data_IF_928550266443
#
_entry.id   IF_928550266443
#
_cell.length_a   1.000
_cell.length_b   1.000
_cell.length_c   1.000
_cell.angle_alpha   90.00
_cell.angle_beta   90.00
_cell.angle_gamma   90.00
#
_symmetry.space_group_name_H-M   'P 1'
#
loop_
_entity.id
_entity.type
_entity.pdbx_description
1 polymer ?
#
# COMPACT_ATOMS: atom_id res chain seq x y z
N UNK A 1 6.39 -12.34 32.86
CA UNK A 1 6.46 -11.53 31.82
C UNK A 1 5.98 -11.99 30.28
N UNK A 2 4.90 -12.12 29.75
CA UNK A 2 4.94 -13.21 28.58
C UNK A 2 5.76 -12.17 27.26
N UNK A 3 6.62 -12.82 26.91
CA UNK A 3 7.13 -12.32 25.44
C UNK A 3 6.27 -12.25 23.90
N UNK A 4 6.34 -11.16 23.31
CA UNK A 4 5.57 -11.20 22.23
C UNK A 4 4.58 -11.85 22.09
N UNK A 5 3.50 -11.57 22.50
CA UNK A 5 2.03 -11.80 21.87
C UNK A 5 1.79 -10.56 21.14
N UNK A 6 1.18 -10.88 20.28
CA UNK A 6 0.43 -9.36 19.08
C UNK A 6 -0.80 -9.71 19.39
N UNK A 7 -1.47 -9.42 20.52
CA UNK A 7 -3.11 -9.52 20.67
C UNK A 7 -3.68 -8.65 19.97
N UNK A 8 -4.86 -9.10 19.57
CA UNK A 8 -5.50 -8.58 18.17
C UNK A 8 -6.40 -7.34 18.91
N UNK A 9 -6.31 -7.47 20.42
CA UNK A 9 -6.77 -6.45 20.72
C UNK A 9 -6.04 -5.25 21.01
N UNK A 10 -4.76 -5.44 21.18
CA UNK A 10 -4.00 -4.55 21.27
C UNK A 10 -3.61 -3.40 19.80
N UNK A 11 -4.18 -3.86 19.15
CA UNK A 11 -4.68 -2.87 17.67
C UNK A 11 -6.20 -2.46 17.29
N UNK A 12 -7.07 -2.69 18.79
CA UNK A 12 -8.25 -2.15 18.67
C UNK A 12 -8.45 -0.35 18.64
N UNK A 13 -8.81 0.31 17.72
CA UNK A 13 -8.98 1.84 17.57
C UNK A 13 -9.35 2.01 18.81
N UNK A 14 -10.06 1.61 20.05
CA UNK A 14 -10.80 1.92 21.29
C UNK A 14 -11.34 0.86 21.83
N UNK A 15 -11.70 0.92 22.96
CA UNK A 15 -12.32 -0.28 23.65
C UNK A 15 -12.87 -1.02 23.72
N UNK A 16 -14.20 -0.27 22.59
CA UNK A 16 -15.41 -0.88 22.29
C UNK A 16 -15.04 -0.69 20.72
N UNK A 17 -14.40 -1.27 20.09
CA UNK A 17 -14.31 -1.11 18.46
C UNK A 17 -14.76 -2.07 17.41
N UNK A 18 -14.87 -3.44 18.43
CA UNK A 18 -14.98 -5.25 17.98
C UNK A 18 -15.81 -5.30 19.25
N UNK A 19 -16.33 -6.71 18.85
CA UNK A 19 -16.50 -7.81 19.92
C UNK A 19 -15.88 -9.03 19.96
N UNK A 20 -15.10 -9.09 21.03
CA UNK A 20 -14.60 -10.21 21.44
C UNK A 20 -14.80 -11.62 21.70
N UNK A 21 -14.56 -12.57 20.70
CA UNK A 21 -15.26 -13.58 21.16
C UNK A 21 -15.10 -14.54 22.51
N UNK A 22 -13.95 -14.09 22.85
CA UNK A 22 -13.57 -14.69 24.44
C UNK A 22 -13.75 -13.48 25.76
N UNK A 23 -14.45 -13.04 25.56
CA UNK A 23 -15.22 -12.14 26.66
C UNK A 23 -16.49 -13.28 26.84
N UNK A 24 -17.10 -13.88 26.03
CA UNK A 24 -18.50 -14.72 26.21
C UNK A 24 -18.16 -16.27 26.89
N UNK A 25 -19.17 -16.50 27.58
CA UNK A 25 -18.70 -18.18 27.86
C UNK A 25 -19.35 -19.25 26.65
N UNK A 26 -20.23 -18.85 26.18
CA UNK A 26 -20.53 -19.46 25.09
C UNK A 26 -21.12 -18.66 24.06
N UNK A 27 -21.52 -19.45 22.58
CA UNK A 27 -21.75 -18.87 21.81
C UNK A 27 -22.87 -18.58 21.74
N UNK A 28 -24.16 -18.96 23.05
CA UNK A 28 -25.35 -18.53 22.81
C UNK A 28 -25.40 -17.32 23.58
N UNK A 29 -24.69 -17.05 24.81
CA UNK A 29 -24.41 -15.40 24.93
C UNK A 29 -23.78 -14.50 23.99
N UNK A 30 -22.99 -15.41 23.16
CA UNK A 30 -22.53 -14.11 22.31
C UNK A 30 -23.61 -13.71 21.50
N UNK A 31 -24.28 -14.64 20.81
CA UNK A 31 -25.44 -14.56 19.72
C UNK A 31 -26.49 -13.60 20.22
N UNK A 32 -27.08 -13.94 21.66
CA UNK A 32 -27.35 -12.81 22.65
C UNK A 32 -27.56 -11.65 22.51
N UNK A 33 -26.17 -10.94 22.93
CA UNK A 33 -25.29 -9.72 22.90
C UNK A 33 -25.36 -9.57 21.69
N UNK A 34 -25.29 -10.20 20.18
CA UNK A 34 -25.36 -9.61 19.01
C UNK A 34 -26.66 -9.26 18.59
N UNK A 35 -27.52 -10.13 18.96
CA UNK A 35 -28.84 -9.39 18.65
C UNK A 35 -29.70 -8.18 19.29
N UNK A 36 -28.78 -8.01 21.03
CA UNK A 36 -29.03 -6.68 21.44
C UNK A 36 -28.11 -5.58 21.09
N UNK A 37 -27.18 -5.71 20.39
CA UNK A 37 -26.54 -4.43 19.49
C UNK A 37 -27.29 -4.00 17.98
N UNK A 38 -27.87 -5.06 17.53
CA UNK A 38 -28.19 -5.36 16.21
C UNK A 38 -29.57 -4.78 16.29
N UNK A 39 -30.17 -4.45 17.65
CA UNK A 39 -31.63 -3.86 18.10
C UNK A 39 -31.91 -2.85 18.42
N UNK A 40 -30.26 -2.14 18.86
CA UNK A 40 -29.89 -0.92 19.69
C UNK A 40 -28.80 0.13 18.63
N UNK A 41 -29.50 1.00 18.53
CA UNK A 41 -28.73 1.90 17.48
C UNK A 41 -27.99 2.75 18.38
N UNK A 42 -27.69 2.89 19.36
CA UNK A 42 -26.95 3.70 20.36
C UNK A 42 -26.29 2.66 20.74
N UNK A 43 -26.00 1.40 21.32
CA UNK A 43 -24.89 0.68 21.37
C UNK A 43 -24.40 0.02 20.37
N UNK A 44 -25.27 0.03 18.68
CA UNK A 44 -23.97 -0.60 17.64
C UNK A 44 -23.34 1.11 17.66
N UNK A 45 -23.70 2.08 17.45
CA UNK A 45 -23.20 2.90 17.26
C UNK A 45 -21.62 4.08 18.39
N UNK A 46 -22.16 2.93 19.43
CA UNK A 46 -21.19 3.12 20.35
C UNK A 46 -19.90 2.39 19.51
N UNK A 47 -20.17 1.23 18.70
CA UNK A 47 -19.28 0.84 18.31
C UNK A 47 -18.55 1.54 17.11
N UNK A 48 -19.02 2.07 16.60
CA UNK A 48 -18.71 3.15 15.32
C UNK A 48 -18.02 4.31 15.88
N UNK A 49 -17.72 4.64 17.40
CA UNK A 49 -17.67 5.88 17.62
C UNK A 49 -15.98 6.34 17.28
N UNK A 50 -14.98 6.11 16.62
CA UNK A 50 -14.08 5.64 16.09
C UNK A 50 -14.46 6.55 14.64
N UNK A 51 -15.22 5.77 14.18
CA UNK A 51 -15.51 6.33 12.62
C UNK A 51 -16.51 7.73 12.76
N UNK A 52 -17.41 7.62 13.34
CA UNK A 52 -18.20 8.40 13.78
C UNK A 52 -17.43 9.74 14.04
N UNK A 53 -16.79 9.92 15.45
CA UNK A 53 -16.20 11.25 15.72
C UNK A 53 -14.41 11.80 14.66
N UNK A 54 -14.48 10.33 14.48
CA UNK A 54 -12.78 10.35 14.01
C UNK A 54 -11.61 10.62 14.57
N UNK A 55 -11.89 10.15 16.05
CA UNK A 55 -11.47 9.39 17.30
C UNK A 55 -10.66 8.16 16.88
N UNK A 56 -9.44 7.56 17.09
CA UNK A 56 -8.94 6.65 17.35
C UNK A 56 -8.13 7.10 19.13
N UNK A 57 -8.37 6.02 19.99
CA UNK A 57 -7.65 6.68 21.16
C UNK A 57 -6.55 5.42 21.33
N UNK A 58 -6.37 4.43 20.75
CA UNK A 58 -4.92 3.54 21.05
C UNK A 58 -3.78 4.34 20.26
N UNK A 59 -3.14 4.81 21.19
CA UNK A 59 -2.10 5.46 21.00
C UNK A 59 -0.47 4.46 20.30
N UNK A 60 -0.26 3.07 20.39
CA UNK A 60 0.19 2.08 19.89
C UNK A 60 -0.44 2.24 18.46
N UNK A 61 -1.26 2.18 17.98
CA UNK A 61 -2.01 1.88 16.72
C UNK A 61 -1.48 3.71 15.90
N UNK A 62 -1.85 4.72 16.54
CA UNK A 62 -1.35 5.82 15.77
C UNK A 62 0.22 6.05 15.47
N UNK A 63 0.87 5.72 16.89
CA UNK A 63 2.01 5.94 16.65
C UNK A 63 3.25 4.92 15.54
N UNK A 64 1.76 3.35 15.29
CA UNK A 64 2.71 2.22 14.16
C UNK A 64 2.08 3.25 12.97
N UNK A 65 0.62 4.01 12.57
CA UNK A 65 0.32 4.40 11.14
C UNK A 65 1.30 5.66 11.41
N UNK A 66 1.62 6.24 12.22
CA UNK A 66 2.76 7.50 11.66
C UNK A 66 4.23 7.10 11.21
N UNK A 67 4.60 6.10 12.15
CA UNK A 67 5.91 6.10 12.05
C UNK A 67 6.51 5.19 11.10
N UNK A 68 5.19 4.65 9.94
CA UNK A 68 6.06 4.05 8.54
C UNK A 68 6.57 5.29 7.50
N UNK A 69 7.72 4.49 6.98
CA UNK A 69 8.32 5.35 5.81
C UNK A 69 7.52 5.57 4.96
N UNK A 70 5.98 4.72 4.62
CA UNK A 70 4.87 4.74 4.17
C UNK A 70 3.65 4.56 4.25
N UNK A 71 3.74 5.39 5.80
CA UNK A 71 2.22 5.59 6.95
C UNK A 71 1.21 6.21 5.79
N UNK A 72 0.01 6.23 6.10
CA UNK A 72 -1.06 6.58 4.82
C UNK A 72 -0.94 7.93 5.71
N UNK A 73 -0.78 8.83 6.69
CA UNK A 73 -0.68 10.15 6.98
C UNK A 73 -0.04 10.66 6.17
N UNK A 74 1.18 10.63 5.86
CA UNK A 74 2.16 11.60 4.71
C UNK A 74 1.61 11.31 3.32
N UNK A 75 0.60 9.85 2.27
CA UNK A 75 0.74 10.10 1.67
C UNK A 75 -0.75 9.06 1.68
N UNK A 76 -1.76 10.24 1.91
CA UNK A 76 -3.19 9.70 2.20
C UNK A 76 -4.13 9.26 0.75
N UNK A 77 -3.34 9.46 -0.16
CA UNK A 77 -3.82 9.33 -1.61
C UNK A 77 -3.63 7.93 -2.58
N UNK A 78 -2.21 7.47 -2.22
CA UNK A 78 -1.51 6.38 -2.95
C UNK A 78 -0.54 5.24 -1.80
N UNK A 79 -1.45 4.53 -1.56
CA UNK A 79 -0.36 3.32 -1.06
C UNK A 79 0.29 2.36 -2.09
N UNK A 80 -0.19 2.45 -3.07
CA UNK A 80 0.88 1.80 -4.15
C UNK A 80 2.04 2.19 -4.83
N UNK A 81 2.50 3.96 -4.70
CA UNK A 81 3.68 4.37 -4.78
C UNK A 81 4.09 4.44 -3.79
N UNK A 82 3.94 4.35 -2.50
CA UNK A 82 4.70 4.11 -1.40
C UNK A 82 4.97 2.80 -1.18
N UNK A 83 4.32 1.76 -1.38
CA UNK A 83 4.45 0.43 -1.92
C UNK A 83 5.79 -0.05 -2.82
N UNK A 84 5.69 0.50 -4.11
CA UNK A 84 6.75 0.58 -5.23
C UNK A 84 7.69 0.94 -4.89
N UNK A 85 8.19 2.25 -4.28
CA UNK A 85 9.19 2.73 -3.47
C UNK A 85 10.02 2.19 -2.17
N UNK A 86 8.88 1.28 -1.54
CA UNK A 86 9.10 0.25 -0.54
C UNK A 86 10.47 -0.68 -1.25
N UNK A 87 9.59 -1.28 -2.52
CA UNK A 87 10.22 -2.51 -3.42
C UNK A 87 11.47 -2.47 -3.82
N UNK A 88 11.28 -0.86 -4.74
CA UNK A 88 12.79 -0.62 -5.13
C UNK A 88 13.79 -0.21 -4.24
N UNK A 89 13.61 0.18 -3.29
CA UNK A 89 14.68 0.42 -1.62
C UNK A 89 15.14 -0.89 -1.58
N UNK A 90 14.49 -2.19 -1.41
CA UNK A 90 14.70 -3.33 -0.62
C UNK A 90 15.27 -4.35 -1.73
N UNK A 91 14.67 -3.65 -2.93
CA UNK A 91 15.42 -4.71 -3.89
C UNK A 91 17.12 -4.09 -4.26
N UNK A 92 17.31 -2.34 -4.30
CA UNK A 92 18.28 -2.06 -4.61
C UNK A 92 19.38 -2.45 -3.59
N UNK A 93 19.21 -2.46 -1.98
CA UNK A 93 19.81 -2.68 -1.15
C UNK A 93 20.20 -4.02 -1.30
N UNK A 94 19.53 -5.03 -1.55
CA UNK A 94 19.68 -6.44 -1.77
C UNK A 94 20.50 -6.97 -3.65
N UNK A 95 20.24 -6.14 -4.18
CA UNK A 95 21.13 -6.07 -5.32
C UNK A 95 22.33 -5.64 -5.06
N UNK A 96 22.38 -4.31 -4.67
CA UNK A 96 23.95 -3.58 -4.06
C UNK A 96 24.93 -4.86 -3.15
N UNK A 97 23.93 -5.96 -3.23
CA UNK A 97 24.74 -7.06 -2.28
C UNK A 97 25.21 -8.11 -3.35
N UNK A 98 24.54 -8.14 -4.40
CA UNK A 98 24.88 -9.89 -5.21
C UNK A 98 25.27 -9.14 -7.28
N UNK A 99 26.55 -9.17 -7.04
CA UNK A 99 26.74 -8.96 -8.59
C UNK A 99 26.74 -10.34 -10.04
N UNK A 100 25.88 -10.19 -9.59
CA UNK A 100 24.72 -10.78 -10.44
C UNK A 100 23.93 -10.14 -11.50
N UNK A 101 24.75 -8.88 -12.49
CA UNK A 101 24.42 -7.54 -13.11
C UNK A 101 23.80 -8.83 -14.54
N UNK A 102 23.14 -9.80 -14.53
CA UNK A 102 23.44 -10.35 -16.28
C UNK A 102 21.86 -10.85 -16.18
N UNK A 103 20.82 -10.46 -15.79
CA UNK A 103 19.40 -10.75 -15.93
C UNK A 103 18.56 -9.49 -16.24
N UNK A 104 18.22 -8.88 -17.40
CA UNK A 104 17.60 -8.11 -17.88
C UNK A 104 16.06 -7.45 -17.42
N UNK A 105 15.73 -7.79 -16.16
CA UNK A 105 14.84 -7.13 -15.69
C UNK A 105 13.71 -6.45 -16.10
N UNK A 106 13.81 -5.75 -17.59
CA UNK A 106 13.35 -5.08 -18.02
C UNK A 106 12.55 -6.13 -19.42
N UNK A 107 12.85 -7.05 -19.79
CA UNK A 107 12.46 -7.55 -20.94
C UNK A 107 11.19 -8.57 -20.06
N UNK A 108 10.30 -7.76 -19.95
CA UNK A 108 8.79 -8.00 -19.93
C UNK A 108 8.26 -8.36 -21.04
N UNK A 109 6.99 -9.74 -21.17
CA UNK A 109 6.56 -9.89 -22.21
C UNK A 109 5.06 -8.83 -21.85
N UNK A 110 4.91 -8.07 -22.96
CA UNK A 110 3.22 -7.30 -23.39
C UNK A 110 1.96 -8.78 -22.60
N UNK A 111 1.24 -7.86 -21.55
CA UNK A 111 0.19 -8.63 -20.47
C UNK A 111 -0.49 -9.02 -21.71
N UNK A 112 -1.02 -10.38 -21.78
CA UNK A 112 -2.12 -11.05 -22.27
C UNK A 112 -3.26 -10.94 -21.51
N UNK A 113 -4.36 -10.05 -22.21
CA UNK A 113 -5.46 -10.32 -21.29
C UNK A 113 -6.36 -11.76 -21.33
N UNK A 114 -6.76 -11.96 -20.40
CA UNK A 114 -7.82 -13.19 -19.89
C UNK A 114 -9.05 -12.66 -20.96
N UNK A 115 -9.56 -11.79 -20.81
CA UNK A 115 -11.06 -11.04 -21.59
C UNK A 115 -10.69 -10.06 -22.42
N UNK A 116 -10.41 -11.07 -24.04
CA UNK A 116 -10.36 -10.13 -24.94
C UNK A 116 -11.80 -8.96 -25.39
N UNK A 117 -12.79 -8.70 -24.40
CA UNK A 117 -13.98 -8.26 -24.68
C UNK A 117 -13.82 -6.55 -24.08
N UNK A 118 -13.15 -6.74 -23.38
CA UNK A 118 -13.02 -5.73 -22.32
C UNK A 118 -11.46 -4.73 -22.27
N UNK A 119 -11.63 -3.50 -22.42
CA UNK A 119 -10.02 -2.80 -22.59
C UNK A 119 -9.08 -3.09 -21.70
N UNK A 120 -8.12 -3.42 -21.90
CA UNK A 120 -6.94 -3.74 -21.16
C UNK A 120 -6.13 -3.30 -20.91
N UNK A 121 -6.51 -1.95 -19.52
CA UNK A 121 -5.97 -0.73 -19.27
C UNK A 121 -4.51 -1.26 -18.66
N UNK A 122 -3.53 -2.58 -18.29
CA UNK A 122 -2.45 -3.32 -17.83
C UNK A 122 -1.68 -3.02 -19.53
N UNK A 123 -2.24 -3.00 -20.74
CA UNK A 123 -1.19 -2.80 -21.74
C UNK A 123 -1.02 -1.29 -22.06
N UNK A 124 -1.89 -0.25 -21.61
CA UNK A 124 -1.09 1.01 -21.40
C UNK A 124 -0.52 1.38 -20.46
N UNK A 125 -0.49 0.54 -19.29
CA UNK A 125 0.32 0.51 -18.06
C UNK A 125 1.68 -0.09 -18.52
N UNK A 126 1.64 -0.97 -19.47
CA UNK A 126 2.93 -1.31 -19.73
C UNK A 126 3.89 -0.90 -21.04
N UNK A 127 2.92 0.13 -21.61
CA UNK A 127 3.80 0.97 -22.53
C UNK A 127 4.27 2.13 -21.81
N UNK A 128 3.19 2.82 -21.28
CA UNK A 128 3.86 3.61 -19.97
C UNK A 128 5.24 3.24 -19.28
N UNK A 129 4.90 2.10 -18.58
CA UNK A 129 6.60 1.67 -17.58
C UNK A 129 7.20 1.50 -18.27
N UNK A 130 7.45 0.86 -20.20
CA UNK A 130 8.74 1.12 -21.10
C UNK A 130 9.42 2.39 -21.06
N UNK A 131 8.17 3.87 -21.19
CA UNK A 131 8.85 4.96 -21.37
C UNK A 131 10.05 5.43 -19.85
N UNK A 132 9.15 4.72 -18.98
CA UNK A 132 10.06 5.22 -17.47
C UNK A 132 10.95 4.90 -17.32
N UNK A 133 11.03 3.53 -17.74
CA UNK A 133 12.03 2.66 -17.58
C UNK A 133 13.54 3.33 -18.88
N UNK A 134 12.78 3.92 -19.94
CA UNK A 134 13.90 4.46 -21.22
C UNK A 134 14.39 5.59 -20.84
N UNK A 135 13.21 6.53 -19.94
CA UNK A 135 13.79 7.92 -18.88
C UNK A 135 14.72 7.91 -18.34
N UNK A 136 14.16 7.12 -17.32
CA UNK A 136 15.30 6.50 -16.03
C UNK A 136 16.69 6.12 -16.57
N UNK A 137 17.08 5.14 -17.56
CA UNK A 137 18.37 5.16 -18.03
C UNK A 137 19.13 5.90 -18.88
N UNK A 138 18.31 6.95 -19.73
CA UNK A 138 18.40 8.25 -19.97
C UNK A 138 19.34 8.90 -19.30
N UNK A 139 18.91 9.36 -17.94
CA UNK A 139 19.04 10.50 -16.35
C UNK A 139 20.16 9.66 -16.08
N UNK A 140 20.10 8.49 -15.95
CA UNK A 140 21.24 7.74 -14.75
C UNK A 140 22.08 7.47 -15.83
N UNK A 141 22.44 7.25 -16.77
CA UNK A 141 23.46 6.62 -17.71
C UNK A 141 23.77 7.31 -18.60
N UNK A 142 22.88 8.06 -19.01
CA UNK A 142 23.31 9.07 -20.17
C UNK A 142 24.12 10.35 -19.82
N UNK A 143 23.17 10.72 -18.94
CA UNK A 143 23.28 12.29 -18.27
C UNK A 143 24.19 12.37 -17.05
N UNK A 144 24.21 11.00 -16.74
CA UNK A 144 25.19 10.93 -15.08
C UNK A 144 24.58 11.25 -14.39
N UNK A 145 23.12 11.66 -14.02
CA UNK A 145 22.35 12.52 -13.18
C UNK A 145 21.95 11.61 -12.43
N UNK A 146 22.16 11.86 -11.03
CA UNK A 146 21.80 10.93 -9.60
C UNK A 146 20.56 11.13 -8.90
N UNK A 147 20.63 13.27 -9.12
CA UNK A 147 19.78 13.40 -8.52
C UNK A 147 18.60 14.76 -9.83
N UNK A 148 17.69 13.97 -10.39
CA UNK A 148 17.02 14.80 -11.33
C UNK A 148 15.88 15.34 -10.13
N UNK A 149 14.81 16.32 -11.35
CA UNK A 149 13.95 16.27 -10.29
C UNK A 149 12.45 15.53 -11.19
N UNK A 150 11.01 15.83 -10.28
CA UNK A 150 10.25 15.02 -10.83
C UNK A 150 9.55 15.47 -12.03
N UNK A 151 9.78 16.68 -12.40
CA UNK A 151 8.99 17.47 -13.27
C UNK A 151 10.12 16.98 -14.66
N UNK A 152 11.35 16.91 -14.59
CA UNK A 152 12.59 16.47 -15.47
C UNK A 152 12.10 15.25 -15.83
N UNK A 153 11.69 14.09 -14.70
CA UNK A 153 11.50 12.71 -15.16
C UNK A 153 10.41 12.73 -16.23
N UNK A 154 9.27 13.42 -15.60
CA UNK A 154 7.40 13.17 -15.69
C UNK A 154 8.39 14.07 -17.69
N UNK A 155 8.32 15.23 -17.77
CA UNK A 155 9.10 15.68 -19.33
C UNK A 155 9.40 14.34 -20.22
N UNK A 156 10.44 13.80 -19.65
CA UNK A 156 11.41 13.08 -20.40
C UNK A 156 10.39 11.86 -20.73
N UNK A 157 9.80 11.34 -19.90
CA UNK A 157 8.49 10.14 -19.83
C UNK A 157 7.93 10.86 -21.29
N UNK A 158 7.36 11.90 -21.08
CA UNK A 158 5.80 12.80 -22.17
C UNK A 158 6.67 12.61 -23.53
N UNK A 159 8.21 13.22 -23.42
CA UNK A 159 9.04 13.34 -24.61
C UNK A 159 9.04 11.75 -25.62
N UNK A 160 9.38 10.99 -24.42
CA UNK A 160 9.17 9.55 -25.48
C UNK A 160 8.42 8.42 -25.55
N UNK A 161 7.13 8.82 -24.74
CA UNK A 161 5.93 8.66 -25.55
C UNK A 161 4.62 9.19 -26.78
N UNK A 162 5.49 10.84 -26.45
CA UNK A 162 4.48 11.39 -27.82
C UNK A 162 5.28 11.57 -29.14
N UNK A 163 6.48 10.38 -29.18
CA UNK A 163 7.33 10.59 -29.93
C UNK A 163 7.40 8.89 -30.40
N UNK A 164 6.64 7.67 -29.99
CA UNK A 164 6.51 6.63 -29.92
C UNK A 164 7.99 6.46 -29.65
N UNK A 165 8.70 6.49 -28.56
CA UNK A 165 10.28 6.22 -28.57
C UNK A 165 10.34 4.96 -27.63
N UNK A 166 9.57 4.71 -26.55
CA UNK A 166 9.08 3.95 -25.99
C UNK A 166 9.22 2.63 -27.03
#
# INVERSE_FOLDING_TARGET
MRPNSCLFQDWLPNNQSAILIEDYKNASHLADYIKSVNTNDKLYDSYMEHKLSGRVENQLLKDKLKGGSYGIMNNKYFPVPAFECFVCKSMYERYSSNNNRNRSVYKCEQPKSRDTKRENWWISHWKYGQCQAKALSYLIETLNVSNYTKEVFDKQIEFYLSNGYC
#
